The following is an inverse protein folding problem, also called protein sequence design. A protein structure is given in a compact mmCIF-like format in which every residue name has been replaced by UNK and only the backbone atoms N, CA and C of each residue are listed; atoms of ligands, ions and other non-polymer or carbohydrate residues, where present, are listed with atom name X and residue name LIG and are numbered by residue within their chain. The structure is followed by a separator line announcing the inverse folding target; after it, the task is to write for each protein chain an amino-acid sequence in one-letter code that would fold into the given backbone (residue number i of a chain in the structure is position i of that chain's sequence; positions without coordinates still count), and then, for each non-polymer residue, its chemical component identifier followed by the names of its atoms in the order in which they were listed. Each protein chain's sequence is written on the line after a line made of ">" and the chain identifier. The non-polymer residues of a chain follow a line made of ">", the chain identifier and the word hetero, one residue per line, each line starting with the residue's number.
data_IF_929994299280
#
_entry.id   IF_929994299280
#
_cell.length_a   1.000
_cell.length_b   1.000
_cell.length_c   1.000
_cell.angle_alpha   90.00
_cell.angle_beta   90.00
_cell.angle_gamma   90.00
#
_symmetry.space_group_name_H-M   'P 1'
#
loop_
_entity.id
_entity.type
_entity.pdbx_description
1 polymer ?
#
# COMPACT_ATOMS: atom_id res chain seq x y z
N UNK A 1 -17.03 -13.82 0.94
CA UNK A 1 -15.65 -13.88 -0.07
C UNK A 1 -14.55 -15.10 0.01
N UNK A 2 -13.98 -15.29 -1.01
CA UNK A 2 -13.01 -16.45 -1.42
C UNK A 2 -11.75 -15.72 -1.68
N UNK A 3 -11.23 -16.69 -1.35
CA UNK A 3 -9.53 -16.38 -1.80
C UNK A 3 -8.90 -17.52 -2.23
N UNK A 4 -8.19 -17.60 -3.26
CA UNK A 4 -7.03 -18.19 -4.43
C UNK A 4 -5.94 -18.05 -4.33
N UNK A 5 -5.41 -19.00 -4.80
CA UNK A 5 -4.02 -19.56 -5.20
C UNK A 5 -3.95 -19.39 -6.67
N UNK A 6 -3.10 -19.41 -7.25
CA UNK A 6 -2.84 -19.56 -8.89
C UNK A 6 -3.02 -17.97 -9.74
N UNK A 7 -2.94 -16.67 -8.66
CA UNK A 7 -2.70 -15.88 -9.57
C UNK A 7 -1.66 -15.22 -10.55
N UNK A 8 -1.67 -15.23 -11.86
CA UNK A 8 -0.22 -15.16 -12.76
C UNK A 8 -0.78 -14.10 -14.10
N UNK A 9 0.38 -14.60 -14.50
CA UNK A 9 0.48 -13.75 -16.10
C UNK A 9 0.54 -15.04 -16.82
N UNK A 10 -0.21 -14.56 -18.40
CA UNK A 10 0.11 -15.25 -19.35
C UNK A 10 0.84 -14.48 -20.40
N UNK A 11 1.47 -14.79 -20.97
CA UNK A 11 2.71 -14.29 -22.25
C UNK A 11 2.04 -14.56 -23.43
N UNK A 12 1.16 -13.60 -24.47
CA UNK A 12 0.70 -14.06 -25.51
C UNK A 12 0.78 -13.30 -26.95
N UNK A 13 1.07 -13.54 -27.72
CA UNK A 13 0.88 -13.12 -29.11
C UNK A 13 0.49 -12.48 -29.57
N UNK A 14 -1.26 -12.49 -28.67
CA UNK A 14 -2.45 -11.86 -29.26
C UNK A 14 -2.86 -11.49 -27.96
N UNK A 15 -3.97 -10.52 -27.55
CA UNK A 15 -4.47 -10.51 -26.18
C UNK A 15 -5.73 -11.90 -26.00
N UNK A 16 -5.59 -11.88 -25.15
CA UNK A 16 -6.84 -12.77 -24.55
C UNK A 16 -8.21 -12.19 -24.58
N UNK A 17 -8.82 -12.61 -25.64
CA UNK A 17 -10.19 -11.96 -24.84
C UNK A 17 -11.65 -13.00 -24.75
N UNK A 18 -12.03 -12.29 -23.05
CA UNK A 18 -13.55 -13.33 -22.78
C UNK A 18 -14.58 -12.92 -23.70
N UNK A 19 -14.93 -13.73 -24.57
CA UNK A 19 -16.26 -13.37 -25.20
C UNK A 19 -17.82 -13.55 -24.18
N UNK A 20 -17.36 -14.29 -23.55
CA UNK A 20 -18.67 -14.48 -22.56
C UNK A 20 -17.81 -15.13 -21.22
N UNK A 21 -18.81 -14.67 -19.95
CA UNK A 21 -18.68 -15.51 -18.32
C UNK A 21 -18.24 -16.59 -18.28
N UNK A 22 -16.90 -17.04 -19.29
CA UNK A 22 -16.33 -18.38 -18.89
C UNK A 22 -14.99 -18.63 -18.34
N UNK A 23 -14.08 -19.61 -18.10
CA UNK A 23 -13.11 -20.45 -17.94
C UNK A 23 -12.06 -19.41 -19.18
N UNK A 24 -10.95 -18.94 -19.01
CA UNK A 24 -10.12 -19.55 -20.04
C UNK A 24 -9.23 -20.85 -20.33
N UNK A 25 -9.71 -21.23 -21.01
CA UNK A 25 -9.42 -22.86 -21.21
C UNK A 25 -8.47 -22.81 -22.41
N UNK A 26 -7.25 -23.31 -22.08
CA UNK A 26 -6.24 -23.33 -22.81
C UNK A 26 -6.31 -24.39 -23.57
N UNK A 27 -6.03 -24.52 -25.22
CA UNK A 27 -6.22 -25.97 -25.99
C UNK A 27 -5.48 -26.97 -26.09
N UNK A 28 -4.13 -26.66 -25.44
CA UNK A 28 -2.74 -27.20 -25.29
C UNK A 28 -1.68 -27.11 -24.35
N UNK A 29 -1.42 -27.73 -23.79
CA UNK A 29 0.12 -27.28 -23.05
C UNK A 29 1.03 -26.90 -23.64
N UNK A 30 1.16 -26.32 -24.67
CA UNK A 30 2.19 -25.62 -24.91
C UNK A 30 1.59 -23.62 -24.68
N UNK A 31 -0.07 -23.26 -25.29
CA UNK A 31 -0.43 -22.60 -24.71
C UNK A 31 0.13 -22.22 -22.93
N UNK A 32 -0.02 -23.63 -22.35
CA UNK A 32 -0.44 -23.63 -20.85
C UNK A 32 1.22 -23.31 -20.41
N UNK A 33 1.91 -23.68 -21.02
CA UNK A 33 4.00 -23.05 -20.74
C UNK A 33 4.01 -21.55 -20.50
N UNK A 34 3.16 -20.67 -21.45
CA UNK A 34 3.31 -19.27 -21.58
C UNK A 34 2.54 -18.64 -20.24
N UNK A 35 1.87 -19.44 -18.97
CA UNK A 35 1.34 -19.42 -18.21
C UNK A 35 2.50 -19.86 -16.70
N UNK A 36 2.83 -18.06 -16.23
CA UNK A 36 3.44 -18.32 -15.27
C UNK A 36 2.58 -17.67 -14.02
N UNK A 37 2.96 -18.68 -12.86
CA UNK A 37 1.90 -18.34 -11.23
C UNK A 37 3.37 -17.78 -10.38
N UNK A 38 2.35 -17.58 -9.06
CA UNK A 38 3.91 -17.31 -7.82
C UNK A 38 4.41 -18.97 -7.48
N UNK A 39 5.82 -18.80 -7.27
CA UNK A 39 6.77 -19.84 -7.52
C UNK A 39 6.05 -20.43 -5.76
N UNK A 40 5.49 -19.49 -5.04
CA UNK A 40 5.12 -20.51 -3.59
C UNK A 40 3.61 -20.80 -3.59
N UNK A 41 3.07 -20.85 -4.33
CA UNK A 41 1.26 -21.65 -4.68
C UNK A 41 0.96 -21.95 -3.12
N UNK A 42 1.08 -20.28 -2.83
CA UNK A 42 0.23 -20.11 -1.65
C UNK A 42 -1.01 -19.07 -1.93
N UNK A 43 -2.41 -19.37 -1.13
CA UNK A 43 -3.22 -18.50 -0.87
C UNK A 43 -3.53 -16.74 -0.62
N UNK A 44 -3.63 -16.29 -1.92
CA UNK A 44 -3.61 -15.14 -1.76
C UNK A 44 -5.05 -14.37 -0.46
N UNK A 45 -4.73 -14.56 0.44
CA UNK A 45 -5.88 -14.01 1.80
C UNK A 45 -5.55 -12.58 2.53
N UNK A 46 -4.42 -11.95 2.22
CA UNK A 46 -4.48 -10.94 2.96
C UNK A 46 -5.53 -10.09 2.08
N UNK A 47 -5.73 -9.39 3.79
CA UNK A 47 -7.20 -8.25 3.47
C UNK A 47 -6.72 -6.87 3.33
N UNK A 48 -6.10 -6.65 4.32
CA UNK A 48 -5.20 -5.34 3.94
C UNK A 48 -3.56 -5.63 3.61
N UNK A 49 -3.21 -6.13 2.75
CA UNK A 49 -2.11 -6.49 2.94
C UNK A 49 -1.39 -6.10 1.59
N UNK A 50 -1.06 -5.70 1.01
CA UNK A 50 -0.27 -6.33 -0.51
C UNK A 50 0.59 -7.52 -0.59
N UNK A 51 0.37 -8.42 -1.55
CA UNK A 51 0.73 -9.41 -1.32
C UNK A 51 1.92 -9.96 -2.53
N UNK A 52 3.38 -10.03 -2.83
CA UNK A 52 3.46 -9.89 -3.85
C UNK A 52 3.56 -11.26 -4.54
N UNK A 53 2.94 -11.22 -6.27
CA UNK A 53 3.24 -12.12 -7.00
C UNK A 53 4.46 -12.11 -8.00
N UNK A 54 5.33 -12.64 -7.81
CA UNK A 54 6.13 -12.92 -8.56
C UNK A 54 6.85 -14.45 -9.43
N UNK A 55 7.55 -14.34 -10.45
CA UNK A 55 7.79 -15.42 -11.24
C UNK A 55 8.49 -14.99 -12.42
N UNK A 56 9.37 -16.05 -13.04
CA UNK A 56 10.40 -16.30 -14.09
C UNK A 56 9.62 -16.54 -15.33
N UNK A 57 9.63 -15.88 -16.57
CA UNK A 57 9.23 -16.50 -17.55
C UNK A 57 10.20 -16.47 -18.58
N UNK A 58 10.66 -17.04 -19.64
CA UNK A 58 11.63 -17.71 -20.54
C UNK A 58 10.69 -16.58 -21.81
N UNK A 59 11.12 -15.97 -22.34
CA UNK A 59 10.51 -15.27 -23.38
C UNK A 59 11.29 -15.98 -24.50
N UNK A 60 10.44 -16.02 -25.38
CA UNK A 60 10.46 -16.48 -27.07
C UNK A 60 11.00 -15.43 -28.01
N UNK A 61 10.98 -14.45 -27.57
CA UNK A 61 10.39 -13.23 -28.34
C UNK A 61 9.34 -12.77 -29.30
N UNK A 62 8.10 -14.00 -29.12
CA UNK A 62 6.65 -13.52 -29.85
C UNK A 62 5.78 -13.17 -29.06
N UNK A 63 6.43 -13.01 -27.63
CA UNK A 63 4.79 -11.96 -26.91
C UNK A 63 5.02 -10.84 -27.13
N UNK A 64 3.67 -10.28 -27.58
CA UNK A 64 3.38 -8.76 -27.64
C UNK A 64 2.08 -8.23 -26.31
N UNK A 65 1.68 -9.76 -25.81
CA UNK A 65 0.70 -9.07 -24.78
C UNK A 65 0.99 -10.25 -23.62
N UNK A 66 0.58 -8.96 -22.14
CA UNK A 66 0.51 -9.72 -20.68
C UNK A 66 -1.37 -9.74 -20.25
N UNK A 67 -1.61 -11.13 -19.90
CA UNK A 67 -2.98 -10.79 -19.60
C UNK A 67 -2.94 -11.50 -17.51
N UNK A 68 -3.54 -10.94 -16.59
CA UNK A 68 -3.14 -10.98 -15.56
C UNK A 68 -4.82 -11.74 -15.23
N UNK A 69 -4.12 -13.05 -14.28
CA UNK A 69 -5.99 -13.76 -14.07
C UNK A 69 -5.20 -14.84 -13.04
N UNK A 70 -6.25 -15.84 -13.18
CA UNK A 70 -6.46 -17.25 -12.48
C UNK A 70 -6.46 -18.06 -14.14
N UNK A 71 -5.70 -18.67 -14.68
CA UNK A 71 -5.76 -19.42 -15.25
C UNK A 71 -5.66 -21.02 -15.46
N UNK A 72 -5.82 -21.75 -14.25
CA UNK A 72 -5.98 -22.81 -14.00
C UNK A 72 -7.53 -22.84 -14.02
N UNK A 73 -7.65 -24.47 -14.31
CA UNK A 73 -9.16 -25.30 -13.84
C UNK A 73 -9.30 -24.96 -12.30
N UNK A 74 -10.82 -24.86 -11.79
CA UNK A 74 -11.03 -25.05 -10.99
C UNK A 74 -10.96 -25.54 -10.07
N UNK A 75 -10.30 -27.12 -10.26
CA UNK A 75 -10.38 -28.34 -9.82
C UNK A 75 -8.96 -27.78 -9.08
N UNK A 76 -8.22 -27.47 -9.85
CA UNK A 76 -6.54 -26.97 -9.48
C UNK A 76 -6.18 -25.51 -8.82
N UNK A 77 -7.50 -25.01 -8.14
CA UNK A 77 -7.30 -24.08 -7.65
C UNK A 77 -7.61 -24.13 -6.23
N UNK A 78 -6.57 -23.71 -5.12
CA UNK A 78 -7.32 -23.86 -3.54
C UNK A 78 -7.64 -22.32 -2.99
N UNK A 79 -8.76 -23.09 -2.65
CA UNK A 79 -9.64 -21.84 -2.43
C UNK A 79 -9.83 -22.27 -0.87
N UNK A 80 -9.68 -20.75 -0.33
CA UNK A 80 -9.99 -20.21 1.25
C UNK A 80 -11.44 -19.31 1.48
N UNK A 81 -12.35 -19.92 1.55
CA UNK A 81 -13.55 -19.17 2.71
C UNK A 81 -12.78 -18.04 3.56
N UNK A 82 -13.08 -16.56 3.34
CA UNK A 82 -12.67 -15.62 4.24
C UNK A 82 -14.44 -15.57 5.08
N UNK A 83 -14.09 -15.46 5.98
CA UNK A 83 -14.94 -14.57 7.11
C UNK A 83 -15.25 -13.67 6.84
N UNK A 84 -16.94 -12.98 7.12
CA UNK A 84 -17.05 -11.62 6.84
C UNK A 84 -16.29 -10.49 7.42
N UNK A 85 -16.49 -9.34 7.02
CA UNK A 85 -16.02 -8.44 7.54
C UNK A 85 -16.55 -7.74 8.56
N UNK A 86 -16.20 -7.63 9.77
CA UNK A 86 -16.82 -6.46 10.62
C UNK A 86 -17.67 -5.27 10.23
N UNK A 87 -19.12 -5.32 10.55
CA UNK A 87 -19.46 -4.33 10.27
C UNK A 87 -20.04 -4.61 9.09
N UNK A 88 -20.00 -5.42 7.58
CA UNK A 88 -20.21 -5.93 6.48
C UNK A 88 -22.07 -6.85 7.00
N UNK A 89 -22.96 -6.22 6.79
CA UNK A 89 -24.36 -6.88 6.76
C UNK A 89 -25.09 -7.40 5.63
N UNK A 90 -24.33 -7.36 4.10
CA UNK A 90 -24.45 -7.54 2.54
C UNK A 90 -24.55 -9.22 2.49
N UNK A 91 -24.93 -9.46 1.27
CA UNK A 91 -24.50 -10.65 0.77
C UNK A 91 -23.46 -11.36 0.35
N UNK A 92 -22.36 -11.93 0.47
CA UNK A 92 -20.70 -12.05 -0.24
C UNK A 92 -20.98 -12.92 -1.12
N UNK A 93 -20.75 -12.15 -2.44
CA UNK A 93 -20.27 -13.51 -3.91
C UNK A 93 -19.61 -14.19 -3.82
N UNK A 94 -20.00 -15.05 -4.14
CA UNK A 94 -19.04 -16.45 -3.94
C UNK A 94 -18.20 -16.42 -5.36
N UNK A 95 -17.30 -15.07 -5.19
CA UNK A 95 -15.79 -14.78 -6.06
C UNK A 95 -15.01 -14.48 -4.96
N UNK A 96 -13.67 -14.61 -5.79
CA UNK A 96 -12.30 -13.90 -5.60
C UNK A 96 -12.36 -12.89 -5.59
N UNK A 97 -11.84 -11.67 -5.25
CA UNK A 97 -11.89 -10.33 -5.54
C UNK A 97 -10.07 -9.73 -5.12
N UNK A 98 -9.46 -9.50 -6.17
CA UNK A 98 -7.80 -8.60 -6.48
C UNK A 98 -8.25 -7.50 -6.43
N UNK A 99 -7.66 -6.69 -5.91
CA UNK A 99 -6.58 -5.52 -6.31
C UNK A 99 -5.36 -5.73 -6.74
N UNK A 100 -4.80 -5.64 -7.98
CA UNK A 100 -3.67 -5.49 -8.95
C UNK A 100 -3.37 -4.23 -9.02
N UNK A 101 -1.78 -4.44 -8.70
CA UNK A 101 -0.83 -2.56 -8.57
C UNK A 101 0.66 -3.35 -8.50
N UNK A 102 0.97 -2.20 -9.50
CA UNK A 102 2.67 -2.26 -9.58
C UNK A 102 3.05 -3.41 -10.42
N UNK A 103 2.42 -3.63 -11.50
CA UNK A 103 2.48 -4.49 -12.43
C UNK A 103 4.02 -4.31 -12.84
N UNK A 104 5.17 -5.16 -13.17
CA UNK A 104 6.66 -4.80 -13.58
C UNK A 104 6.67 -5.90 -14.41
N UNK A 105 7.60 -5.90 -15.51
CA UNK A 105 8.14 -6.98 -16.44
C UNK A 105 9.58 -6.51 -16.71
N UNK A 106 10.29 -6.92 -16.23
CA UNK A 106 11.98 -6.87 -16.61
C UNK A 106 12.85 -7.68 -17.33
N UNK A 107 13.51 -7.24 -18.01
CA UNK A 107 14.60 -8.33 -18.68
C UNK A 107 15.73 -8.51 -17.53
N UNK A 108 16.01 -9.74 -17.14
CA UNK A 108 16.99 -10.13 -16.12
C UNK A 108 18.01 -10.79 -17.26
N UNK A 109 19.18 -10.99 -17.53
CA UNK A 109 20.05 -11.62 -18.18
C UNK A 109 20.93 -13.29 -17.48
N UNK A 110 20.88 -13.19 -15.90
CA UNK A 110 21.02 -14.10 -15.20
C UNK A 110 19.71 -14.43 -14.46
N UNK A 111 19.38 -15.64 -14.33
CA UNK A 111 18.84 -16.36 -13.54
C UNK A 111 18.92 -15.95 -12.27
N UNK A 112 20.09 -15.44 -11.99
CA UNK A 112 20.77 -15.50 -10.41
C UNK A 112 19.82 -13.71 -10.05
N UNK A 113 19.70 -13.10 -11.24
CA UNK A 113 19.49 -11.75 -11.02
C UNK A 113 17.98 -11.81 -10.59
N UNK A 114 17.10 -12.65 -10.32
CA UNK A 114 15.93 -12.76 -9.90
C UNK A 114 15.72 -12.53 -8.52
N UNK A 115 15.18 -11.25 -8.16
CA UNK A 115 14.94 -10.90 -6.58
C UNK A 115 13.52 -11.55 -6.68
N UNK A 116 13.11 -12.09 -6.86
CA UNK A 116 11.60 -12.27 -6.52
C UNK A 116 11.77 -13.11 -4.39
N UNK A 117 12.54 -13.76 -4.36
CA UNK A 117 12.38 -14.15 -2.96
C UNK A 117 12.84 -12.53 -2.33
N UNK A 118 13.49 -11.62 -2.15
CA UNK A 118 14.17 -10.69 -1.36
C UNK A 118 13.09 -9.43 -2.05
N UNK A 119 12.19 -9.77 -3.08
CA UNK A 119 11.08 -7.91 -3.34
C UNK A 119 9.87 -8.87 -1.88
N UNK A 120 9.74 -10.40 -2.31
CA UNK A 120 8.44 -11.07 -0.83
C UNK A 120 8.88 -10.27 0.47
N UNK A 121 10.32 -10.70 0.58
CA UNK A 121 10.77 -9.97 1.49
C UNK A 121 10.51 -8.54 2.38
N UNK A 122 10.81 -8.06 0.95
CA UNK A 122 10.69 -6.13 1.46
C UNK A 122 9.81 -6.02 0.90
N UNK A 123 8.37 -6.59 0.43
CA UNK A 123 7.15 -5.53 0.86
C UNK A 123 6.52 -6.14 1.94
N UNK A 124 7.15 -7.65 2.24
CA UNK A 124 6.51 -7.67 3.66
C UNK A 124 7.21 -6.83 4.80
N UNK A 125 8.46 -6.13 5.17
CA UNK A 125 9.06 -5.08 5.11
C UNK A 125 8.54 -3.85 5.23
N UNK A 126 7.85 -3.39 4.17
CA UNK A 126 7.95 -2.19 3.48
C UNK A 126 5.95 -2.28 3.95
N UNK A 127 5.27 -3.07 3.89
CA UNK A 127 3.96 -3.19 4.20
C UNK A 127 3.97 -3.03 5.94
N UNK A 128 4.98 -3.51 6.42
CA UNK A 128 5.37 -3.10 7.88
C UNK A 128 5.40 -1.76 8.06
N UNK A 129 5.37 -0.73 7.34
CA UNK A 129 5.79 1.14 7.35
C UNK A 129 4.27 1.13 7.55
N UNK A 130 3.15 0.80 7.21
CA UNK A 130 1.82 0.79 7.45
C UNK A 130 1.72 0.04 8.66
N UNK A 131 2.27 -0.91 8.65
CA UNK A 131 1.55 -1.71 10.01
C UNK A 131 2.81 -1.63 10.89
N UNK A 132 3.71 -0.93 11.10
CA UNK A 132 4.45 -0.77 12.50
C UNK A 132 4.14 -0.66 13.61
N UNK A 133 3.73 -1.49 13.93
CA UNK A 133 3.02 -2.07 15.42
C UNK A 133 4.18 -1.39 16.16
N UNK A 134 3.67 -0.54 16.70
CA UNK A 134 4.16 0.09 18.65
C UNK A 134 3.99 -1.10 19.41
N UNK A 135 4.81 -2.45 19.03
CA UNK A 135 5.18 -3.55 19.91
C UNK A 135 6.50 -3.87 19.97
N UNK A 136 7.23 -3.10 20.67
CA UNK A 136 7.75 -3.85 21.37
C UNK A 136 7.31 -3.99 22.58
N UNK A 137 7.43 -5.08 22.94
CA UNK A 137 6.30 -5.82 24.20
C UNK A 137 7.71 -5.35 25.74
N UNK A 138 8.42 -4.90 25.32
CA UNK A 138 9.85 -4.79 26.52
C UNK A 138 10.72 -3.37 26.01
N UNK A 139 10.10 -2.49 25.02
CA UNK A 139 11.13 -1.53 24.87
C UNK A 139 10.53 -0.21 25.95
N UNK A 140 12.08 0.54 26.23
CA UNK A 140 12.22 1.69 26.84
C UNK A 140 12.53 2.13 25.02
N UNK A 141 11.20 2.71 24.54
CA UNK A 141 11.91 3.88 22.90
C UNK A 141 11.76 5.30 24.13
N UNK A 142 13.24 6.13 23.55
CA UNK A 142 12.92 7.64 23.61
C UNK A 142 11.65 8.20 22.97
N UNK A 143 11.11 9.06 23.58
CA UNK A 143 10.46 10.07 22.75
C UNK A 143 10.40 10.58 21.82
N UNK A 144 11.56 10.48 21.08
CA UNK A 144 11.52 10.82 19.57
C UNK A 144 11.27 9.49 18.87
N UNK A 145 11.76 8.45 19.37
CA UNK A 145 11.36 6.95 18.43
C UNK A 145 9.79 6.94 18.55
N UNK A 146 8.73 6.96 19.56
CA UNK A 146 7.51 6.79 19.37
C UNK A 146 6.87 8.22 18.89
N UNK A 147 7.31 9.37 18.10
CA UNK A 147 6.69 10.34 17.35
C UNK A 147 7.09 10.35 16.26
N UNK A 148 8.30 9.26 15.66
CA UNK A 148 8.35 8.27 14.63
C UNK A 148 7.87 7.40 14.03
N UNK A 149 7.13 7.10 15.08
CA UNK A 149 6.36 5.70 14.98
C UNK A 149 4.50 6.28 14.56
N UNK A 150 4.55 8.00 15.19
CA UNK A 150 3.46 8.12 14.95
C UNK A 150 2.57 8.84 13.54
N UNK A 151 4.03 8.42 13.09
CA UNK A 151 3.75 8.69 11.04
C UNK A 151 2.50 8.84 10.97
N UNK A 152 1.48 9.50 10.43
CA UNK A 152 0.25 9.29 9.30
C UNK A 152 0.23 9.50 8.09
N UNK A 153 -0.07 8.63 7.25
CA UNK A 153 0.18 8.17 5.71
C UNK A 153 -1.49 8.70 4.84
N UNK A 154 -1.43 8.85 4.04
CA UNK A 154 -2.50 9.68 3.35
C UNK A 154 -2.39 9.24 1.97
N UNK A 155 -3.69 9.09 1.62
CA UNK A 155 -4.35 8.50 0.13
C UNK A 155 -3.95 9.59 -0.80
N UNK A 156 -3.90 9.32 -2.29
CA UNK A 156 -3.76 9.86 -3.25
C UNK A 156 -4.56 11.34 -2.74
N UNK A 157 -4.63 12.54 -2.65
CA UNK A 157 -5.28 13.71 -3.00
C UNK A 157 -6.10 14.09 -1.67
N UNK A 158 -5.93 13.02 -0.59
CA UNK A 158 -7.28 12.57 0.12
C UNK A 158 -6.26 13.71 1.41
N UNK A 159 -7.02 14.55 2.33
CA UNK A 159 -6.60 14.64 3.43
C UNK A 159 -7.23 14.00 5.03
N UNK A 160 -7.67 13.29 4.21
CA UNK A 160 -8.86 12.47 5.63
C UNK A 160 -7.84 11.29 6.29
N UNK A 161 -7.91 11.40 7.40
CA UNK A 161 -7.73 9.94 8.34
C UNK A 161 -7.69 8.91 8.38
N UNK A 162 -7.03 7.74 7.70
CA UNK A 162 -7.82 6.48 7.63
C UNK A 162 -8.04 6.02 9.12
N UNK A 163 -8.86 5.03 9.31
CA UNK A 163 -9.00 4.51 10.30
C UNK A 163 -7.99 3.37 11.30
N UNK A 164 -7.01 3.24 10.56
CA UNK A 164 -6.29 2.50 10.51
C UNK A 164 -4.97 3.05 11.51
N UNK A 165 -4.85 4.35 11.12
CA UNK A 165 -4.11 5.11 11.99
C UNK A 165 -4.66 6.09 13.54
N UNK A 166 -5.69 5.64 13.53
CA UNK A 166 -6.49 5.98 14.82
C UNK A 166 -5.71 5.45 15.89
N UNK A 167 -5.69 4.15 16.24
CA UNK A 167 -4.77 3.37 17.53
C UNK A 167 -3.90 4.08 17.88
N UNK A 168 -3.04 4.38 16.42
CA UNK A 168 -1.84 4.97 16.59
C UNK A 168 -1.29 6.25 17.05
N UNK A 169 -2.60 7.27 16.51
CA UNK A 169 -2.98 8.72 17.20
C UNK A 169 -3.51 8.76 18.98
N UNK A 170 -4.45 7.66 18.83
CA UNK A 170 -4.66 7.59 20.56
C UNK A 170 -3.18 7.40 21.38
N UNK A 171 -2.40 6.49 20.94
CA UNK A 171 -1.37 6.58 21.91
C UNK A 171 -0.21 7.45 21.69
N UNK A 172 -1.00 8.25 20.65
CA UNK A 172 0.23 9.66 20.65
C UNK A 172 -0.55 10.25 21.65
N UNK A 173 -1.93 10.64 21.60
CA UNK A 173 -2.56 11.45 22.51
C UNK A 173 -2.38 11.00 24.27
N UNK A 174 -2.02 9.75 24.19
CA UNK A 174 -1.84 9.22 25.65
C UNK A 174 -0.09 9.76 26.06
N UNK A 175 0.35 9.74 24.82
CA UNK A 175 2.02 9.90 25.08
C UNK A 175 2.32 11.49 25.73
N UNK A 176 1.69 12.36 24.80
CA UNK A 176 1.49 13.66 24.79
C UNK A 176 0.72 14.30 26.54
N UNK A 177 -0.31 13.78 27.01
CA UNK A 177 -1.20 13.37 28.10
C UNK A 177 0.67 13.27 29.41
N UNK A 178 0.91 12.09 29.21
CA UNK A 178 2.29 12.21 30.16
C UNK A 178 2.89 13.18 29.86
N UNK A 179 3.34 13.21 29.14
CA UNK A 179 4.61 14.90 28.87
C UNK A 179 4.07 15.70 28.81
N UNK A 180 3.26 16.85 29.59
CA UNK A 180 2.65 17.66 28.99
C UNK A 180 3.32 18.87 29.21
N UNK A 181 5.04 19.35 29.25
CA UNK A 181 6.02 19.99 28.58
C UNK A 181 6.34 20.21 27.25
N UNK A 182 5.69 18.99 26.51
CA UNK A 182 6.32 18.84 25.10
C UNK A 182 5.68 19.50 23.85
N UNK A 183 6.01 20.41 23.43
CA UNK A 183 4.93 20.90 22.44
C UNK A 183 5.59 19.94 21.06
N UNK A 184 4.99 20.35 20.00
CA UNK A 184 5.00 19.35 18.54
C UNK A 184 4.66 20.05 17.54
N UNK A 185 5.45 20.11 16.66
CA UNK A 185 5.23 20.28 14.95
C UNK A 185 4.80 19.14 14.59
N UNK A 186 3.47 19.48 13.31
CA UNK A 186 3.34 18.17 12.60
C UNK A 186 3.16 19.06 11.35
N UNK A 187 4.24 17.81 10.60
CA UNK A 187 4.86 18.46 9.27
C UNK A 187 4.25 17.42 8.07
N UNK A 188 3.57 18.49 7.31
CA UNK A 188 2.74 18.42 6.37
C UNK A 188 3.17 17.94 5.18
N UNK A 189 3.54 17.05 4.77
CA UNK A 189 3.44 16.56 3.09
C UNK A 189 2.88 15.98 2.15
N UNK A 190 3.42 16.25 0.41
CA UNK A 190 2.99 16.03 -0.27
C UNK A 190 3.81 14.61 -1.63
N UNK A 191 3.15 14.22 -2.25
CA UNK A 191 4.22 13.31 -3.05
C UNK A 191 4.81 14.08 -4.50
N UNK A 192 5.50 13.97 -5.26
CA UNK A 192 5.87 14.53 -6.18
C UNK A 192 4.71 15.35 -7.11
N UNK A 193 3.73 13.92 -7.53
CA UNK A 193 3.07 14.05 -8.68
C UNK A 193 1.70 14.69 -8.10
N UNK A 194 1.52 14.57 -6.38
CA UNK A 194 0.12 15.45 -6.47
C UNK A 194 1.06 16.78 -6.35
N UNK A 195 2.34 17.26 -6.27
CA UNK A 195 2.85 18.59 -6.48
C UNK A 195 2.87 19.19 -7.33
N UNK A 196 3.24 18.58 -8.49
CA UNK A 196 3.34 18.37 -10.23
C UNK A 196 1.93 18.87 -10.70
N UNK A 197 0.66 17.86 -9.84
CA UNK A 197 -0.67 18.28 -10.30
C UNK A 197 -0.84 19.98 -10.08
N UNK A 198 -0.53 20.07 -9.10
CA UNK A 198 -0.69 21.73 -8.07
C UNK A 198 0.19 22.44 -9.43
N UNK A 199 0.74 22.81 -10.11
CA UNK A 199 1.70 23.40 -10.56
C UNK A 199 0.54 23.17 -11.79
N UNK A 200 0.42 22.35 -12.45
CA UNK A 200 -0.50 22.49 -13.57
C UNK A 200 -2.41 22.71 -13.83
N UNK A 201 -2.70 23.24 -12.44
CA UNK A 201 -4.08 23.77 -12.20
C UNK A 201 -4.16 23.89 -10.98
N UNK A 202 -2.95 25.16 -10.85
CA UNK A 202 -2.93 25.73 -9.47
C UNK A 202 -4.17 26.17 -8.99
N UNK A 203 -5.76 26.47 -9.19
CA UNK A 203 -7.05 26.70 -8.82
C UNK A 203 -7.37 24.87 -8.42
N UNK A 204 -6.87 24.07 -8.24
CA UNK A 204 -7.61 23.12 -7.89
C UNK A 204 -7.36 22.66 -6.40
N UNK A 205 -8.90 23.65 -5.87
CA UNK A 205 -8.88 23.42 -4.34
C UNK A 205 -8.87 21.92 -3.45
N UNK A 206 -8.75 21.12 -3.61
CA UNK A 206 -8.33 19.92 -3.57
C UNK A 206 -6.66 19.37 -3.51
N UNK A 207 -6.05 19.75 -3.61
CA UNK A 207 -4.89 19.75 -4.34
C UNK A 207 -4.19 21.27 -3.36
N UNK A 208 -4.28 22.23 -4.08
CA UNK A 208 -3.92 23.53 -2.73
C UNK A 208 -3.90 23.65 -1.34
N UNK A 209 -2.80 23.35 -0.59
CA UNK A 209 -2.25 23.38 0.40
C UNK A 209 -2.66 22.25 0.98
N UNK A 210 -2.73 20.80 0.50
CA UNK A 210 -3.26 19.33 1.04
C UNK A 210 -1.94 19.17 1.58
N UNK A 211 -0.53 19.29 1.81
CA UNK A 211 0.72 18.84 2.83
C UNK A 211 -0.28 19.78 4.11
N UNK A 212 -0.44 21.03 4.39
CA UNK A 212 -0.80 21.72 5.49
C UNK A 212 -2.69 21.18 6.07
N UNK A 213 -3.24 20.67 4.82
CA UNK A 213 -4.32 20.03 5.41
C UNK A 213 -4.57 18.88 5.75
N UNK A 214 -3.39 18.20 5.52
CA UNK A 214 -3.14 17.02 6.34
C UNK A 214 -2.73 17.13 7.34
N UNK A 215 -1.50 18.10 7.67
CA UNK A 215 -1.36 18.29 8.86
C UNK A 215 -2.58 18.97 9.92
N UNK A 216 -3.74 20.15 9.60
CA UNK A 216 -4.19 20.41 10.51
C UNK A 216 -5.41 19.15 10.62
N UNK A 217 -5.60 18.48 10.19
CA UNK A 217 -6.74 17.13 10.57
C UNK A 217 -5.81 16.58 11.74
N UNK A 218 -4.77 16.36 11.23
CA UNK A 218 -4.21 15.53 12.76
C UNK A 218 -3.76 16.40 13.63
N UNK A 219 -3.93 17.60 13.71
CA UNK A 219 -3.82 18.68 15.06
C UNK A 219 -4.93 18.51 15.28
N UNK A 220 -6.46 18.61 14.52
CA UNK A 220 -8.07 18.97 15.14
C UNK A 220 -7.76 17.48 15.34
N UNK A 221 -7.66 16.56 15.26
CA UNK A 221 -7.87 14.97 16.06
C UNK A 221 -7.03 15.11 17.24
N UNK A 222 -5.73 15.74 17.67
CA UNK A 222 -5.13 15.68 18.52
C UNK A 222 -5.85 16.30 20.16
N UNK A 223 -6.39 17.79 19.32
CA UNK A 223 -7.16 19.01 20.11
C UNK A 223 -8.23 17.62 20.52
N UNK A 224 -9.49 17.42 19.42
CA UNK A 224 -10.24 16.62 20.00
C UNK A 224 -10.32 15.79 21.07
N UNK A 225 -9.65 15.12 21.31
CA UNK A 225 -8.57 14.14 22.40
C UNK A 225 -8.07 14.66 23.37
N UNK A 226 -8.16 16.06 23.62
CA UNK A 226 -8.07 17.01 25.21
C UNK A 226 -6.12 17.42 24.45
N UNK A 227 -5.54 17.41 23.59
CA UNK A 227 -4.23 18.15 23.56
C UNK A 227 -4.67 19.63 23.45
N UNK A 228 -3.79 20.39 24.53
CA UNK A 228 -3.75 21.96 24.44
C UNK A 228 -3.73 22.34 22.87
N UNK A 229 -4.34 23.21 22.07
CA UNK A 229 -4.01 23.61 20.44
C UNK A 229 -2.79 24.49 20.38
N UNK A 230 -2.34 25.33 22.48
CA UNK A 230 -1.04 25.86 22.09
C UNK A 230 0.32 25.00 21.99
N UNK A 231 0.08 24.01 22.35
CA UNK A 231 1.19 23.02 22.14
C UNK A 231 1.47 22.20 20.54
N UNK A 232 0.61 22.27 20.15
CA UNK A 232 0.28 21.99 18.50
C UNK A 232 0.92 22.68 17.26
N UNK A 233 1.59 23.24 16.62
CA UNK A 233 2.25 23.90 15.33
C UNK A 233 2.08 22.82 14.36
N UNK A 234 1.88 23.51 13.31
CA UNK A 234 1.42 22.97 11.89
C UNK A 234 2.61 23.48 10.68
N UNK A 235 3.07 22.72 9.94
CA UNK A 235 4.48 23.04 8.95
C UNK A 235 3.92 22.41 7.47
N UNK A 236 3.83 23.57 6.49
CA UNK A 236 3.83 22.52 5.19
C UNK A 236 5.19 22.39 4.54
N UNK A 237 5.43 21.57 3.59
CA UNK A 237 6.73 21.35 3.18
C UNK A 237 6.23 20.85 2.00
N UNK A 238 5.06 20.54 1.30
CA UNK A 238 4.59 20.19 0.33
C UNK A 238 5.23 18.67 -0.43
N UNK A 239 5.97 18.90 -1.46
CA UNK A 239 7.18 18.04 -1.86
C UNK A 239 8.33 17.99 -1.50
N UNK A 240 8.86 19.27 -0.92
CA UNK A 240 10.27 19.17 -0.66
C UNK A 240 11.21 18.58 0.10
N UNK A 241 10.60 17.77 1.08
CA UNK A 241 11.31 16.62 2.08
C UNK A 241 10.92 15.15 1.81
N UNK A 242 11.73 14.97 0.84
CA UNK A 242 10.71 13.48 0.67
C UNK A 242 11.80 12.35 1.07
N UNK A 243 11.13 11.49 1.81
CA UNK A 243 11.62 10.81 1.99
C UNK A 243 12.04 8.94 1.04
N UNK A 244 11.34 9.18 0.72
CA UNK A 244 11.91 8.49 -1.03
C UNK A 244 11.51 9.16 -2.65
N UNK A 245 12.67 8.76 -2.76
CA UNK A 245 12.90 9.57 -4.30
C UNK A 245 12.24 8.80 -5.57
N UNK A 246 12.13 7.63 -5.75
CA UNK A 246 11.48 7.27 -6.81
C UNK A 246 10.38 7.81 -7.33
N UNK A 247 9.34 7.25 -7.88
CA UNK A 247 8.78 7.34 -9.16
C UNK A 247 7.31 5.91 -8.35
N UNK A 248 7.37 5.00 -7.78
CA UNK A 248 6.97 3.96 -7.75
C UNK A 248 5.84 4.37 -6.90
N UNK A 249 4.69 3.79 -6.68
CA UNK A 249 3.39 4.37 -5.68
C UNK A 249 3.60 4.01 -4.56
N UNK A 250 4.27 2.90 -4.12
CA UNK A 250 4.69 2.73 -2.79
C UNK A 250 5.81 3.75 -2.26
N UNK A 251 6.76 4.14 -2.78
CA UNK A 251 7.73 5.39 -3.06
C UNK A 251 6.91 6.95 -2.84
N UNK A 252 5.57 7.05 -3.84
CA UNK A 252 4.74 8.32 -3.45
C UNK A 252 3.97 8.48 -2.14
N UNK A 253 3.47 6.68 -2.00
CA UNK A 253 2.67 6.74 -0.75
C UNK A 253 3.70 7.27 0.85
N UNK A 254 4.49 6.76 0.64
CA UNK A 254 5.62 7.18 1.58
C UNK A 254 5.92 8.88 1.72
N UNK A 255 5.74 9.28 1.02
CA UNK A 255 5.94 10.86 0.46
C UNK A 255 4.72 11.83 1.38
N UNK A 256 3.74 11.03 0.82
CA UNK A 256 1.69 11.48 1.70
C UNK A 256 1.74 11.33 3.13
N UNK A 257 2.51 12.29 3.57
CA UNK A 257 2.64 11.41 5.31
C UNK A 257 2.62 13.18 5.97
N UNK A 258 1.97 12.75 7.36
CA UNK A 258 2.54 13.84 8.64
C UNK A 258 3.04 13.24 9.42
N UNK A 259 4.37 14.09 9.72
CA UNK A 259 5.40 13.57 10.79
C UNK A 259 5.07 14.70 11.87
N UNK A 260 5.59 13.93 13.09
CA UNK A 260 5.20 14.35 14.16
C UNK A 260 6.92 14.82 14.73
N UNK A 261 6.96 16.03 15.07
CA UNK A 261 8.60 16.32 15.71
C UNK A 261 8.61 17.58 17.13
N UNK A 262 9.10 16.75 18.01
CA UNK A 262 9.40 17.97 19.27
C UNK A 262 9.84 19.02 19.11
N UNK A 263 8.96 20.10 19.22
CA UNK A 263 10.11 21.26 19.75
C UNK A 263 10.29 21.83 20.64
N UNK A 264 11.84 21.54 20.24
CA UNK A 264 13.32 22.01 21.27
C UNK A 264 12.99 23.74 22.15
#
# INVERSE_FOLDING_TARGET
>A
KYAINNIGMYFGKEPLFLETKGDIIFQSEEEFRNVVTNVENKVYNGRYNWETVCAMYKATGKESFVSIGNFHNNKDVKVEKLGKLDGFSGTQAPSAYYYIDQVEVFLIEDITDCDCSNQMNKINTESVIYHKELVKQDGNYSINELMSMGTVYFDVTRSSIDKMFIEGLNKMVELLNKNPQINIELHGHTDKMEFSSIKKDPENQLLINLGINRANKVKKYLVNNGISEDRLSTINHDAAQPVSASYSELSLAKNRRVEFKIVE
#
